data_IF_165360934083
#
_entry.id   IF_165360934083
#
_cell.length_a   1.000
_cell.length_b   1.000
_cell.length_c   1.000
_cell.angle_alpha   90.00
_cell.angle_beta   90.00
_cell.angle_gamma   90.00
#
_symmetry.space_group_name_H-M   'P 1'
#
loop_
_entity.id
_entity.type
_entity.pdbx_description
1 polymer ?
#
# COMPACT_ATOMS: atom_id res chain seq x y z
N UNK A 1 -21.06 -14.53 -5.36
CA UNK A 1 -19.40 -14.77 -4.95
C UNK A 1 -19.11 -13.57 -5.21
N UNK A 2 -18.76 -12.90 -4.12
CA UNK A 2 -17.94 -11.10 -3.88
C UNK A 2 -16.67 -11.80 -4.80
N UNK A 3 -16.50 -10.67 -5.98
CA UNK A 3 -15.44 -10.89 -7.02
C UNK A 3 -14.44 -9.45 -6.06
N UNK A 4 -13.57 -10.03 -5.74
CA UNK A 4 -12.49 -9.38 -5.13
C UNK A 4 -11.44 -8.53 -6.05
N UNK A 5 -11.25 -7.04 -6.41
CA UNK A 5 -10.67 -6.77 -7.36
C UNK A 5 -9.61 -6.02 -6.60
N UNK A 6 -8.47 -6.60 -6.52
CA UNK A 6 -7.23 -6.29 -5.98
C UNK A 6 -6.00 -6.03 -6.28
N UNK A 7 -5.66 -5.04 -6.57
CA UNK A 7 -4.19 -4.86 -6.92
C UNK A 7 -3.01 -4.63 -6.01
N UNK A 8 -2.27 -5.60 -5.68
CA UNK A 8 -1.22 -5.52 -4.66
C UNK A 8 0.00 -5.24 -5.40
N UNK A 9 0.59 -3.97 -4.84
CA UNK A 9 1.73 -3.84 -5.69
C UNK A 9 3.63 -3.45 -4.85
N UNK A 10 4.15 -4.08 -4.91
CA UNK A 10 5.59 -3.61 -4.49
C UNK A 10 6.06 -2.26 -4.98
N UNK A 11 6.48 -1.50 -3.90
CA UNK A 11 7.39 -0.63 -3.93
C UNK A 11 8.82 0.25 -5.16
N UNK A 12 9.53 -0.28 -4.38
CA UNK A 12 11.30 -0.54 -4.25
C UNK A 12 11.07 -1.35 -5.85
N UNK A 13 11.99 -1.09 -6.92
CA UNK A 13 12.34 -1.50 -8.35
C UNK A 13 10.94 -2.17 -8.85
N UNK A 14 9.54 -1.84 -8.57
CA UNK A 14 8.59 -1.78 -8.90
C UNK A 14 7.43 -0.94 -8.74
N UNK A 15 6.91 -0.35 -8.27
CA UNK A 15 5.99 1.13 -8.44
C UNK A 15 6.84 2.16 -8.47
N UNK A 16 8.23 2.31 -7.98
CA UNK A 16 8.69 3.57 -7.73
C UNK A 16 10.09 3.30 -9.24
N UNK A 17 10.18 4.25 -9.63
CA UNK A 17 11.41 4.84 -10.37
C UNK A 17 12.71 4.97 -9.76
N UNK A 18 13.72 5.31 -10.18
CA UNK A 18 14.71 5.18 -9.54
C UNK A 18 15.62 6.52 -8.50
N UNK A 19 14.55 7.38 -9.05
CA UNK A 19 14.77 8.61 -7.96
C UNK A 19 13.73 8.38 -6.43
N UNK A 20 12.93 6.98 -6.40
CA UNK A 20 12.05 6.34 -5.68
C UNK A 20 10.51 7.39 -5.58
N UNK A 21 10.13 8.08 -6.89
CA UNK A 21 8.82 8.57 -6.75
C UNK A 21 8.29 7.88 -7.84
N UNK A 22 7.03 7.64 -7.71
CA UNK A 22 5.78 6.97 -8.38
C UNK A 22 5.70 8.62 -9.80
N UNK A 23 5.85 7.20 -11.08
CA UNK A 23 5.41 8.19 -12.08
C UNK A 23 3.51 8.91 -12.09
N UNK A 24 3.57 10.45 -13.11
CA UNK A 24 2.25 10.66 -12.94
C UNK A 24 1.28 9.95 -13.62
N UNK A 25 1.24 9.54 -14.31
CA UNK A 25 1.09 8.51 -15.28
C UNK A 25 0.22 6.98 -14.54
N UNK A 26 1.51 6.59 -13.69
CA UNK A 26 0.97 5.20 -13.00
C UNK A 26 -0.01 5.82 -11.78
N UNK A 27 0.22 6.57 -11.06
CA UNK A 27 -0.40 7.38 -9.95
C UNK A 27 -1.55 7.76 -10.25
N UNK A 28 -2.31 8.17 -11.78
CA UNK A 28 -3.53 8.61 -12.28
C UNK A 28 -4.05 7.59 -12.31
N UNK A 29 -3.39 6.38 -13.44
CA UNK A 29 -3.82 5.04 -13.82
C UNK A 29 -4.20 4.12 -12.58
N UNK A 30 -3.87 4.37 -11.09
CA UNK A 30 -4.02 3.73 -10.18
C UNK A 30 -4.97 3.89 -9.56
N UNK A 31 -4.94 5.66 -9.25
CA UNK A 31 -6.65 6.29 -9.02
C UNK A 31 -7.56 6.29 -9.56
N UNK A 32 -7.68 5.93 -11.18
CA UNK A 32 -8.58 5.93 -12.15
C UNK A 32 -9.36 4.11 -11.30
N UNK A 33 -9.02 3.05 -11.85
CA UNK A 33 -9.35 2.29 -11.07
C UNK A 33 -9.47 1.57 -9.47
N UNK A 34 -8.91 2.72 -8.42
CA UNK A 34 -9.58 2.68 -7.60
C UNK A 34 -11.45 3.81 -7.56
N UNK A 35 -11.01 4.34 -8.10
CA UNK A 35 -12.37 4.85 -8.47
C UNK A 35 -13.67 4.17 -9.01
N UNK A 36 -13.24 2.86 -10.44
CA UNK A 36 -13.72 2.02 -10.56
C UNK A 36 -14.12 0.55 -9.68
N UNK A 37 -13.41 0.84 -8.39
CA UNK A 37 -13.63 0.05 -7.47
C UNK A 37 -13.08 -1.24 -7.39
N UNK A 38 -11.75 -1.07 -7.83
CA UNK A 38 -10.49 -1.88 -7.30
C UNK A 38 -9.80 -0.98 -6.15
N UNK A 39 -9.29 -2.33 -5.31
CA UNK A 39 -8.30 -1.67 -4.13
C UNK A 39 -6.73 -1.68 -4.59
N UNK A 40 -6.44 -0.55 -4.56
CA UNK A 40 -4.75 -0.97 -4.55
C UNK A 40 -3.96 -0.57 -3.55
N UNK A 41 -3.42 -2.17 -3.15
CA UNK A 41 -2.75 -1.92 -1.94
C UNK A 41 -0.93 -2.24 -2.22
N UNK A 42 -0.23 -1.05 -0.90
CA UNK A 42 1.17 -1.45 -1.36
C UNK A 42 1.67 -2.49 -0.21
N UNK A 43 2.62 -3.14 -0.54
CA UNK A 43 3.33 -4.01 -0.04
C UNK A 43 4.68 -4.07 -0.09
N UNK A 44 5.32 -3.77 0.98
CA UNK A 44 6.73 -3.83 0.93
C UNK A 44 7.40 -3.67 2.37
N UNK A 45 9.31 -3.82 1.76
CA UNK A 45 9.62 -4.10 3.18
C UNK A 45 10.07 -3.13 4.22
N UNK A 46 9.51 -1.82 3.10
CA UNK A 46 9.51 -0.69 3.99
C UNK A 46 8.96 -0.63 5.12
N UNK A 47 9.59 0.32 6.25
CA UNK A 47 8.39 0.70 7.60
C UNK A 47 7.38 1.39 7.27
N UNK A 48 6.32 1.36 8.20
CA UNK A 48 5.61 2.17 8.01
C UNK A 48 4.98 3.27 6.95
N UNK A 49 6.28 4.12 8.34
CA UNK A 49 6.17 5.67 8.00
C UNK A 49 6.83 5.40 6.07
N UNK A 50 7.98 4.31 6.15
CA UNK A 50 8.70 5.00 4.46
C UNK A 50 7.12 4.40 3.59
N UNK A 51 6.50 4.32 3.80
CA UNK A 51 4.91 3.92 2.65
C UNK A 51 4.19 4.94 2.75
N UNK A 52 3.67 6.12 3.41
CA UNK A 52 2.57 7.15 3.62
C UNK A 52 2.82 8.06 2.60
N UNK A 53 4.14 8.23 2.08
CA UNK A 53 3.91 9.58 1.22
C UNK A 53 3.30 9.21 -0.13
N UNK A 54 3.88 7.48 -0.50
CA UNK A 54 3.38 6.77 -1.72
C UNK A 54 1.41 6.87 -1.71
N UNK A 55 1.55 6.23 -0.41
CA UNK A 55 0.28 5.78 -0.16
C UNK A 55 -0.82 6.67 -0.10
N UNK A 56 -0.47 8.24 0.64
CA UNK A 56 -1.27 9.57 0.27
C UNK A 56 -1.41 10.05 -0.77
N UNK A 57 -0.35 10.04 -1.82
CA UNK A 57 -0.33 10.15 -3.81
C UNK A 57 -1.00 9.36 -4.64
N UNK A 58 -1.55 8.27 -4.00
CA UNK A 58 -2.45 7.07 -4.70
C UNK A 58 -3.84 7.60 -3.79
N UNK A 59 -4.22 8.38 -3.04
CA UNK A 59 -5.15 8.52 -2.15
C UNK A 59 -5.67 6.93 -1.66
N UNK A 60 -5.07 6.18 -1.20
CA UNK A 60 -5.34 5.17 -0.20
C UNK A 60 -6.33 5.20 1.12
N UNK A 61 -6.03 6.47 1.57
CA UNK A 61 -7.16 6.59 2.78
C UNK A 61 -8.44 6.82 1.86
N UNK A 62 -8.94 7.95 0.63
CA UNK A 62 -10.02 7.92 0.19
C UNK A 62 -10.59 6.85 -0.33
N UNK A 63 -9.82 6.09 -0.54
CA UNK A 63 -10.40 4.57 -1.30
C UNK A 63 -10.14 3.54 -0.33
N UNK A 64 -10.62 3.68 0.87
CA UNK A 64 -10.64 2.64 2.41
C UNK A 64 -9.63 1.27 2.32
N UNK A 65 -8.71 1.88 1.43
CA UNK A 65 -7.64 0.90 1.15
C UNK A 65 -6.89 0.45 2.68
N UNK A 66 -5.22 -0.46 2.12
CA UNK A 66 -4.14 -0.87 3.24
C UNK A 66 -2.89 -0.66 2.77
N UNK A 67 -1.88 -0.84 3.22
CA UNK A 67 -0.33 -0.82 2.86
C UNK A 67 -0.25 -1.66 4.23
N UNK A 68 0.86 -2.71 3.39
CA UNK A 68 1.56 -3.84 4.28
C UNK A 68 2.79 -4.13 3.85
N UNK A 69 3.20 -3.19 5.46
CA UNK A 69 4.58 -2.62 5.70
C UNK A 69 5.46 -4.06 6.40
N UNK A 70 6.89 -3.59 6.50
CA UNK A 70 7.70 -4.53 7.16
C UNK A 70 8.14 -6.42 6.59
N UNK A 71 7.57 -6.30 5.06
CA UNK A 71 7.56 -7.41 4.24
C UNK A 71 6.67 -8.29 5.21
N UNK A 72 4.84 -7.78 5.63
CA UNK A 72 3.97 -8.49 5.64
C UNK A 72 4.06 -8.37 7.68
N UNK A 73 4.80 -7.89 8.35
CA UNK A 73 4.70 -8.28 9.59
C UNK A 73 3.68 -7.47 9.93
N UNK A 74 3.34 -6.14 9.42
CA UNK A 74 2.12 -5.46 9.72
C UNK A 74 1.56 -4.89 8.60
N UNK A 75 0.23 -4.67 8.85
CA UNK A 75 -0.86 -4.03 7.78
C UNK A 75 -1.94 -2.99 8.93
N UNK A 76 -1.62 -2.07 7.63
CA UNK A 76 -2.11 -0.90 8.51
C UNK A 76 -3.29 -0.50 7.32
N UNK A 77 -4.86 0.07 8.62
CA UNK A 77 -5.72 0.57 7.17
C UNK A 77 -5.21 2.10 7.36
N UNK A 78 -5.34 2.55 5.63
CA UNK A 78 -5.19 3.61 5.62
C UNK A 78 -6.36 5.05 5.65
N UNK A 79 -7.42 4.21 6.34
CA UNK A 79 -8.99 5.45 6.56
C UNK A 79 -8.86 5.68 7.51
N UNK A 80 -7.92 5.22 8.94
CA UNK A 80 -7.85 5.42 9.87
C UNK A 80 -6.49 5.64 10.67
N UNK A 81 -5.31 4.54 9.96
CA UNK A 81 -4.21 4.57 10.26
C UNK A 81 -4.02 4.09 11.15
N UNK A 82 -5.08 2.89 11.27
CA UNK A 82 -4.99 1.75 12.54
C UNK A 82 -4.46 0.41 12.22
N UNK A 83 -4.09 -0.55 13.21
CA UNK A 83 -3.20 -1.62 12.75
C UNK A 83 -4.09 -2.93 12.78
N UNK A 84 -4.44 -3.06 11.57
CA UNK A 84 -5.49 -4.13 11.50
C UNK A 84 -4.40 -5.74 11.60
N UNK A 85 -3.32 -5.91 11.12
CA UNK A 85 -2.46 -7.05 11.49
C UNK A 85 -0.97 -6.82 12.20
N UNK A 86 -0.76 -7.31 13.46
CA UNK A 86 0.71 -7.16 13.29
C UNK A 86 1.09 -8.51 14.27
N UNK A 87 2.34 -9.11 13.35
CA UNK A 87 3.12 -10.24 14.04
C UNK A 87 4.60 -9.18 14.15
N UNK A 88 5.33 -9.41 15.41
CA UNK A 88 6.60 -9.20 15.55
C UNK A 88 7.46 -10.35 15.51
N UNK A 89 8.62 -10.52 15.23
CA UNK A 89 9.34 -11.59 15.31
C UNK A 89 9.86 -11.37 17.52
N UNK A 90 10.08 -12.18 18.21
CA UNK A 90 10.55 -12.13 19.59
C UNK A 90 11.65 -12.18 19.59
N UNK A 91 12.97 -12.12 20.81
CA UNK A 91 14.40 -11.91 20.15
C UNK A 91 14.48 -13.65 20.92
N UNK A 92 13.93 -14.44 20.93
CA UNK A 92 14.01 -15.99 20.91
C UNK A 92 13.28 -16.65 19.60
N UNK A 93 12.56 -16.38 18.94
CA UNK A 93 12.42 -16.61 17.51
C UNK A 93 13.83 -16.97 16.58
#
# INVERSE_FOLDING_TARGET
MTNYKVVVLDMDDTLLNSDNVISEETANYLTAIQDEGYYVVLASGRPTEGMIPTARDLKLPEHHSYIISYNGSKTINMTNEEVEVSKSIGKQD
#
